data_IF_236849158097
#
_entry.id   IF_236849158097
#
_cell.length_a   1.000
_cell.length_b   1.000
_cell.length_c   1.000
_cell.angle_alpha   90.00
_cell.angle_beta   90.00
_cell.angle_gamma   90.00
#
_symmetry.space_group_name_H-M   'P 1'
#
loop_
_entity.id
_entity.type
_entity.pdbx_description
1 polymer ?
#
# COMPACT_ATOMS: atom_id res chain seq x y z
N UNK A 1 14.16 7.00 -10.82
CA UNK A 1 13.01 5.98 -11.32
C UNK A 1 11.85 5.92 -11.58
N UNK A 2 10.92 5.69 -12.55
CA UNK A 2 9.66 6.33 -12.86
C UNK A 2 8.61 5.84 -12.83
N UNK A 3 7.73 5.73 -11.14
CA UNK A 3 6.23 5.04 -11.15
C UNK A 3 5.51 5.80 -11.47
N UNK A 4 4.72 4.61 -12.07
CA UNK A 4 3.01 4.93 -12.70
C UNK A 4 2.39 5.84 -11.58
N UNK A 5 1.45 6.64 -12.31
CA UNK A 5 0.64 6.85 -11.00
C UNK A 5 0.10 6.54 -9.85
N UNK A 6 -0.60 4.82 -10.73
CA UNK A 6 -0.96 3.99 -9.79
C UNK A 6 -0.19 3.40 -8.45
N UNK A 7 1.10 3.09 -9.12
CA UNK A 7 2.29 2.54 -8.47
C UNK A 7 2.38 3.30 -7.08
N UNK A 8 2.72 4.52 -7.69
CA UNK A 8 2.57 5.63 -6.44
C UNK A 8 1.72 6.17 -5.46
N UNK A 9 0.69 5.93 -6.24
CA UNK A 9 -0.65 6.09 -4.83
C UNK A 9 -0.75 5.01 -3.91
N UNK A 10 -0.04 3.65 -4.62
CA UNK A 10 -0.26 2.44 -3.37
C UNK A 10 0.78 2.40 -2.37
N UNK A 11 1.76 3.31 -2.79
CA UNK A 11 3.12 3.48 -1.95
C UNK A 11 2.86 4.27 -1.42
N UNK A 12 2.04 5.27 -1.26
CA UNK A 12 1.97 6.40 -0.74
C UNK A 12 1.04 6.29 0.75
N UNK A 13 -0.37 5.43 -0.14
CA UNK A 13 -1.00 4.75 0.91
C UNK A 13 -0.42 3.86 2.50
N UNK A 14 0.56 3.36 1.34
CA UNK A 14 1.08 2.40 2.28
C UNK A 14 1.76 2.78 3.45
N UNK A 15 2.54 3.80 3.10
CA UNK A 15 3.25 4.57 3.69
C UNK A 15 2.48 5.05 5.10
N UNK A 16 1.70 6.13 4.47
CA UNK A 16 0.81 6.56 5.21
C UNK A 16 -0.15 5.25 6.31
N UNK A 17 -0.27 4.43 5.81
CA UNK A 17 -0.72 3.12 7.20
C UNK A 17 0.14 2.67 7.94
N UNK A 18 1.28 2.72 7.60
CA UNK A 18 2.96 2.35 8.36
C UNK A 18 2.62 2.85 9.06
N UNK A 19 2.96 4.59 8.79
CA UNK A 19 3.18 5.35 10.21
C UNK A 19 1.77 5.57 10.97
N UNK A 20 0.60 5.72 10.47
CA UNK A 20 -0.23 6.03 11.44
C UNK A 20 -1.49 4.59 12.08
N UNK A 21 -1.11 3.63 11.21
CA UNK A 21 -1.61 2.81 11.24
C UNK A 21 -3.18 2.77 11.82
N UNK A 22 -3.52 3.40 10.57
CA UNK A 22 -5.28 3.03 10.37
C UNK A 22 -5.82 2.35 9.67
N UNK A 23 -6.54 1.14 10.01
CA UNK A 23 -7.40 0.23 9.50
C UNK A 23 -6.34 -0.40 8.78
N UNK A 24 -5.28 -1.23 8.58
CA UNK A 24 -4.57 -1.67 7.84
C UNK A 24 -5.25 -2.58 6.36
N UNK A 25 -6.16 -3.40 7.11
CA UNK A 25 -6.64 -4.44 6.01
C UNK A 25 -7.88 -4.07 5.43
N UNK A 26 -8.71 -2.87 5.97
CA UNK A 26 -9.62 -2.67 4.86
C UNK A 26 -8.96 -1.04 4.10
N UNK A 27 -7.67 -0.56 4.67
CA UNK A 27 -7.27 0.13 3.80
C UNK A 27 -6.41 -0.48 2.64
N UNK A 28 -5.52 -1.55 2.52
CA UNK A 28 -5.00 -2.04 1.84
C UNK A 28 -6.13 -2.74 0.74
N UNK A 29 -6.80 -3.19 1.21
CA UNK A 29 -8.22 -3.73 0.55
C UNK A 29 -8.77 -2.15 -0.35
N UNK A 30 -9.01 -1.31 0.07
CA UNK A 30 -9.35 -0.10 -0.79
C UNK A 30 -8.43 0.30 -1.93
N UNK A 31 -6.74 0.84 -1.74
CA UNK A 31 -6.09 0.30 -2.44
C UNK A 31 -5.93 -0.60 -3.78
N UNK A 32 -5.80 -1.56 -3.39
CA UNK A 32 -6.13 -2.95 -4.16
C UNK A 32 -7.17 -2.85 -5.42
N UNK A 33 -7.93 -2.24 -5.26
CA UNK A 33 -9.65 -1.64 -6.04
C UNK A 33 -9.47 -0.68 -6.65
N UNK A 34 -8.42 0.35 -5.73
CA UNK A 34 -8.77 1.23 -6.57
C UNK A 34 -7.56 1.42 -7.54
N UNK A 35 -5.91 0.40 -7.35
CA UNK A 35 -5.05 0.49 -8.56
C UNK A 35 -4.83 -0.65 -9.22
N UNK A 36 -6.05 -1.68 -8.72
CA UNK A 36 -5.92 -2.75 -9.56
C UNK A 36 -4.20 -3.62 -9.25
N UNK A 37 -3.80 -3.27 -7.96
CA UNK A 37 -2.47 -4.45 -7.52
C UNK A 37 -3.71 -5.46 -7.12
N UNK A 38 -2.65 -6.54 -6.64
CA UNK A 38 -3.31 -7.42 -5.61
C UNK A 38 -2.86 -6.97 -4.24
N UNK A 39 -3.93 -7.24 -3.24
CA UNK A 39 -3.88 -7.43 -1.33
C UNK A 39 -2.84 -8.06 -1.38
N UNK A 40 -2.41 -9.23 -2.29
CA UNK A 40 -0.95 -9.98 -1.75
C UNK A 40 0.30 -9.19 -1.96
N UNK A 41 0.07 -8.77 -3.17
CA UNK A 41 1.29 -8.01 -3.11
C UNK A 41 1.60 -6.78 -2.59
N UNK A 42 0.18 -6.26 -2.12
CA UNK A 42 0.52 -4.68 -1.20
C UNK A 42 0.85 -5.24 -0.23
N UNK A 43 0.38 -6.20 0.31
CA UNK A 43 0.44 -7.02 1.79
C UNK A 43 2.11 -7.11 1.85
N UNK A 44 2.80 -7.81 0.89
CA UNK A 44 4.25 -7.80 1.21
C UNK A 44 5.05 -6.66 1.16
N UNK A 45 4.55 -5.71 0.33
CA UNK A 45 5.32 -3.85 0.52
C UNK A 45 4.70 -3.65 1.85
N UNK A 46 4.02 -3.74 2.10
CA UNK A 46 3.48 -3.36 3.42
C UNK A 46 4.52 -4.23 4.58
N UNK A 47 4.69 -5.40 4.62
CA UNK A 47 4.99 -5.96 5.57
C UNK A 47 6.91 -5.54 5.70
N UNK A 48 7.39 -5.09 4.10
CA UNK A 48 8.48 -4.60 4.27
C UNK A 48 8.87 -3.59 4.58
N UNK A 49 7.97 -2.53 4.41
CA UNK A 49 8.10 -1.24 5.31
C UNK A 49 7.79 -1.01 6.97
N UNK A 50 7.07 -1.77 7.29
CA UNK A 50 6.90 -2.11 8.96
C UNK A 50 8.64 -2.59 9.25
N UNK A 51 9.23 -3.43 8.47
CA UNK A 51 10.21 -3.79 8.89
C UNK A 51 11.60 -2.37 8.93
N UNK A 52 11.67 -1.52 7.79
CA UNK A 52 12.72 -0.62 7.85
C UNK A 52 12.72 0.77 9.25
#
# INVERSE_FOLDING_TARGET
MKLSTKSRYALEGLVYIAIYSPNEAIRIKQIAEDTGITVAYLEQIFFLLKKA
#
